data_IF_490767214589
#
_entry.id   IF_490767214589
#
_cell.length_a   1.000
_cell.length_b   1.000
_cell.length_c   1.000
_cell.angle_alpha   90.00
_cell.angle_beta   90.00
_cell.angle_gamma   90.00
#
_symmetry.space_group_name_H-M   'P 1'
#
loop_
_entity.id
_entity.type
_entity.pdbx_description
1 polymer ?
#
# COMPACT_ATOMS: atom_id res chain seq x y z
N UNK A 1 -6.17 1.85 -11.49
CA UNK A 1 -5.55 2.69 -10.39
C UNK A 1 -5.39 2.11 -8.88
N UNK A 2 -4.91 2.53 -8.20
CA UNK A 2 -4.82 1.97 -6.54
C UNK A 2 -4.66 3.11 -6.05
N UNK A 3 -5.66 3.01 -4.93
CA UNK A 3 -5.21 4.40 -3.41
C UNK A 3 -5.60 3.70 -2.06
N UNK A 4 -4.80 4.63 -1.77
CA UNK A 4 -4.75 4.43 -0.08
C UNK A 4 -5.82 5.82 0.48
N UNK A 5 -6.31 4.80 1.32
CA UNK A 5 -7.37 5.49 2.39
C UNK A 5 -6.57 5.95 3.69
N UNK A 6 -5.39 6.27 3.87
CA UNK A 6 -4.29 6.67 4.98
C UNK A 6 -3.03 6.93 4.22
N UNK A 7 -3.08 7.92 3.54
CA UNK A 7 -1.89 8.16 2.91
C UNK A 7 -0.61 9.00 3.87
N UNK A 8 -0.62 9.23 5.23
CA UNK A 8 0.09 9.36 5.91
C UNK A 8 1.15 8.28 6.42
N UNK A 9 0.27 7.12 6.34
CA UNK A 9 1.30 5.54 6.19
C UNK A 9 1.34 4.83 4.65
N UNK A 10 0.74 5.18 3.62
CA UNK A 10 0.92 4.82 2.43
C UNK A 10 0.63 5.96 1.34
N UNK A 11 1.89 6.76 1.62
CA UNK A 11 1.48 7.59 0.30
C UNK A 11 0.92 7.24 -1.50
N UNK A 12 0.27 7.85 -2.28
CA UNK A 12 -0.44 7.23 -3.47
C UNK A 12 1.27 7.04 -4.28
N UNK A 13 1.80 7.86 -4.09
CA UNK A 13 2.93 7.37 -4.97
C UNK A 13 3.89 6.11 -4.48
N UNK A 14 3.72 5.66 -3.24
CA UNK A 14 4.19 4.53 -2.76
C UNK A 14 3.24 3.07 -3.17
N UNK A 15 2.02 2.93 -3.86
CA UNK A 15 1.71 2.39 -4.39
C UNK A 15 2.02 2.19 -5.71
N UNK A 16 3.02 0.87 -5.73
CA UNK A 16 3.70 0.66 -7.42
C UNK A 16 2.59 -0.21 -7.97
N UNK A 17 2.38 -0.83 -8.97
CA UNK A 17 1.60 -1.77 -9.90
C UNK A 17 2.48 -1.79 -11.14
N UNK A 18 2.76 -3.38 -11.22
CA UNK A 18 3.91 -3.89 -11.85
C UNK A 18 4.00 -5.24 -12.40
N UNK A 19 3.96 -5.62 -13.89
CA UNK A 19 3.44 -7.05 -13.99
C UNK A 19 2.79 -6.76 -14.90
N UNK A 20 2.40 -7.68 -15.96
CA UNK A 20 1.28 -7.28 -17.34
C UNK A 20 0.31 -8.06 -17.36
N UNK A 21 -0.63 -8.02 -18.31
CA UNK A 21 -1.94 -8.82 -19.02
C UNK A 21 -2.54 -9.34 -17.57
N UNK A 22 -2.94 -10.42 -17.63
CA UNK A 22 -3.54 -11.03 -15.96
C UNK A 22 -2.85 -11.20 -15.06
N UNK A 23 -1.69 -10.92 -14.94
CA UNK A 23 -0.99 -11.44 -13.44
C UNK A 23 -0.15 -9.92 -13.30
N UNK A 24 -0.67 -9.31 -12.24
CA UNK A 24 0.31 -7.91 -11.55
C UNK A 24 0.22 -7.97 -10.39
N UNK A 25 1.37 -7.13 -10.01
CA UNK A 25 1.85 -7.21 -8.75
C UNK A 25 1.45 -5.77 -8.28
N UNK A 26 0.95 -5.92 -6.85
CA UNK A 26 0.64 -4.74 -6.25
C UNK A 26 1.65 -4.35 -4.81
N UNK A 27 2.38 -3.20 -5.05
CA UNK A 27 3.88 -2.87 -3.78
C UNK A 27 3.50 -1.97 -3.27
N UNK A 28 3.21 -1.92 -2.01
CA UNK A 28 2.72 -0.87 -0.93
C UNK A 28 3.68 -0.81 -0.20
N UNK A 29 4.36 0.49 0.17
CA UNK A 29 5.85 1.23 0.92
C UNK A 29 5.06 2.07 1.74
N UNK A 30 4.82 1.42 3.38
CA UNK A 30 4.79 2.46 4.00
C UNK A 30 5.63 3.68 4.38
N UNK A 31 5.53 4.56 4.88
CA UNK A 31 6.99 5.55 5.70
C UNK A 31 7.58 5.38 6.79
N UNK A 32 8.44 5.63 6.24
CA UNK A 32 9.29 5.44 7.61
C UNK A 32 8.94 5.46 9.22
N UNK A 33 9.05 4.47 9.59
CA UNK A 33 8.34 4.90 11.20
C UNK A 33 6.66 4.56 11.41
N UNK A 34 6.33 4.44 10.23
CA UNK A 34 4.48 4.72 10.31
C UNK A 34 4.11 3.18 10.59
N UNK A 35 3.38 2.96 11.14
CA UNK A 35 2.29 1.94 11.75
C UNK A 35 0.84 1.89 11.81
N UNK A 36 -0.25 1.45 11.62
CA UNK A 36 -1.18 1.51 11.65
C UNK A 36 -2.30 0.33 10.38
N UNK A 37 -3.22 1.28 10.00
CA UNK A 37 -4.13 0.67 9.01
C UNK A 37 -4.54 1.67 8.13
N UNK A 38 -4.59 0.91 6.84
CA UNK A 38 -5.04 1.54 5.33
C UNK A 38 -5.45 0.71 4.79
N UNK A 39 -7.21 1.27 4.46
CA UNK A 39 -8.16 0.43 3.32
C UNK A 39 -7.23 0.61 2.31
N UNK A 40 -7.05 -0.12 1.04
CA UNK A 40 -6.57 -0.27 -0.06
C UNK A 40 -7.55 -0.77 -1.49
N UNK A 41 -7.55 0.36 -1.91
CA UNK A 41 -8.87 0.23 -3.22
C UNK A 41 -8.30 0.21 -4.56
N UNK A 42 -8.34 -0.56 -5.40
CA UNK A 42 -8.01 -0.96 -6.31
C UNK A 42 -8.91 -0.78 -7.61
N UNK A 43 -8.87 -0.28 -8.64
CA UNK A 43 -9.90 -0.31 -9.60
C UNK A 43 -9.24 -0.55 -10.35
N UNK A 44 -9.86 -1.54 -11.60
CA UNK A 44 -9.62 -2.25 -12.69
C UNK A 44 -10.46 -1.55 -13.93
N UNK A 45 -9.83 -0.95 -15.23
CA UNK A 45 -10.76 -0.98 -16.28
C UNK A 45 -10.17 -1.78 -17.28
N UNK A 46 -11.39 -2.17 -18.33
CA UNK A 46 -11.24 -2.51 -19.90
C UNK A 46 -11.29 -1.84 -20.81
N UNK A 47 -11.84 0.17 -20.27
CA UNK A 47 -11.97 1.24 -21.37
C UNK A 47 -14.04 1.09 -21.28
N UNK A 48 -14.08 -0.14 -20.60
CA UNK A 48 -16.04 0.23 -20.99
C UNK A 48 -16.43 -0.31 -19.57
N UNK A 49 -15.80 -0.78 -18.70
CA UNK A 49 -16.72 -1.34 -17.71
C UNK A 49 -15.21 -1.21 -16.43
N UNK A 50 -15.80 -0.99 -14.96
CA UNK A 50 -14.60 -0.93 -14.44
C UNK A 50 -15.44 -1.68 -13.10
N UNK A 51 -13.99 -2.82 -12.73
CA UNK A 51 -14.10 -3.69 -11.18
C UNK A 51 -13.57 -3.06 -10.12
N UNK A 52 -13.70 -2.84 -9.00
CA UNK A 52 -13.15 -2.22 -7.75
C UNK A 52 -13.20 -3.34 -6.74
N UNK A 53 -11.70 -3.20 -6.01
CA UNK A 53 -11.71 -4.77 -4.67
C UNK A 53 -10.88 -3.68 -3.70
N UNK A 54 -11.54 -3.57 -2.50
CA UNK A 54 -10.80 -3.46 -1.57
C UNK A 54 -10.22 -4.62 -0.55
N UNK A 55 -9.04 -3.89 0.24
CA UNK A 55 -8.86 -5.00 1.19
C UNK A 55 -7.94 -3.79 2.62
N UNK A 56 -8.11 -4.54 3.52
CA UNK A 56 -7.11 -3.68 4.63
C UNK A 56 -5.79 -3.94 4.77
N UNK A 57 -4.75 -3.02 4.55
CA UNK A 57 -3.24 -3.39 4.42
C UNK A 57 -3.54 -2.82 6.28
N UNK A 58 -2.31 -3.82 6.65
CA UNK A 58 -2.27 -3.55 8.30
C UNK A 58 -0.28 -3.26 8.53
N UNK A 59 0.08 -2.50 8.61
CA UNK A 59 1.74 -2.28 9.11
C UNK A 59 2.03 -2.18 10.38
N UNK A 60 2.06 -3.19 10.96
CA UNK A 60 3.06 -3.56 12.46
C UNK A 60 4.10 -2.46 12.56
N UNK A 61 3.97 -2.03 13.74
CA UNK A 61 5.34 -1.46 14.60
C UNK A 61 6.35 -2.42 14.87
N UNK A 62 7.53 -2.40 14.37
CA UNK A 62 8.32 -3.06 14.61
C UNK A 62 9.17 -2.19 15.72
N UNK A 63 9.87 -2.90 16.82
CA UNK A 63 10.63 -2.57 17.93
C UNK A 63 12.31 -2.72 17.78
N UNK A 64 12.72 -1.26 17.82
CA UNK A 64 14.10 -1.15 17.77
C UNK A 64 15.05 -1.68 18.90
N UNK A 65 15.88 -2.00 18.94
CA UNK A 65 17.02 -2.61 19.79
C UNK A 65 17.31 -1.63 20.20
N UNK A 66 17.40 -1.27 21.64
CA UNK A 66 18.57 0.19 22.36
C UNK A 66 20.12 0.34 21.67
N UNK A 67 20.11 1.60 20.97
CA UNK A 67 21.71 1.95 20.56
C UNK A 67 22.10 2.20 21.55
N UNK A 68 23.23 1.52 22.21
CA UNK A 68 24.20 2.17 22.85
C UNK A 68 25.00 3.18 22.60
N UNK A 69 24.03 4.03 23.62
CA UNK A 69 25.08 5.58 23.08
C UNK A 69 26.25 5.33 23.80
N UNK A 70 27.17 4.97 23.47
CA UNK A 70 28.62 5.42 23.98
C UNK A 70 29.10 6.25 23.64
#
# INVERSE_FOLDING_TARGET
MAESGNPTLIPHNNIIISGNGANRTLKLVPLFHQFGTSIITVTVSDGLEQATQTFLATVTAVDDAPQNWL
#
